data_IF_486852455275
#
_entry.id   IF_486852455275
#
_cell.length_a   1.000
_cell.length_b   1.000
_cell.length_c   1.000
_cell.angle_alpha   90.00
_cell.angle_beta   90.00
_cell.angle_gamma   90.00
#
_symmetry.space_group_name_H-M   'P 1'
#
loop_
_entity.id
_entity.type
_entity.pdbx_description
1 polymer ?
#
# COMPACT_ATOMS: atom_id res chain seq x y z
N UNK A 1 0.17 -7.91 -23.93
CA UNK A 1 -0.99 -8.71 -24.02
C UNK A 1 -0.43 -10.10 -24.29
N UNK A 2 0.69 -10.58 -24.42
CA UNK A 2 0.87 -11.69 -24.45
C UNK A 2 1.29 -12.82 -22.94
N UNK A 3 1.28 -11.67 -22.19
CA UNK A 3 1.29 -12.04 -20.75
C UNK A 3 -0.18 -12.21 -19.60
N UNK A 4 -0.79 -11.48 -20.37
CA UNK A 4 -2.37 -11.62 -19.95
C UNK A 4 -2.42 -13.36 -19.95
N UNK A 5 -2.13 -13.59 -21.95
CA UNK A 5 -2.48 -15.06 -22.00
C UNK A 5 -1.84 -16.03 -21.28
N UNK A 6 -0.74 -15.90 -21.11
CA UNK A 6 0.31 -17.12 -20.46
C UNK A 6 0.16 -17.29 -19.03
N UNK A 7 0.34 -15.97 -18.45
CA UNK A 7 0.08 -16.07 -16.80
C UNK A 7 -1.10 -15.72 -16.09
N UNK A 8 -1.59 -16.14 -14.90
CA UNK A 8 -2.64 -15.97 -14.41
C UNK A 8 -2.91 -14.36 -13.73
N UNK A 9 -1.62 -13.78 -13.35
CA UNK A 9 -1.73 -12.52 -12.79
C UNK A 9 -0.57 -11.73 -13.56
N UNK A 10 -0.92 -10.51 -14.17
CA UNK A 10 0.37 -9.55 -14.72
C UNK A 10 -0.73 -8.08 -13.75
N UNK A 11 1.13 -7.47 -13.76
CA UNK A 11 0.76 -5.93 -12.78
C UNK A 11 1.49 -5.36 -14.10
N UNK A 12 1.31 -4.29 -14.00
CA UNK A 12 1.88 -3.01 -15.13
C UNK A 12 1.58 -1.54 -14.54
N UNK A 13 2.75 -1.32 -13.63
CA UNK A 13 3.25 -0.07 -12.92
C UNK A 13 3.38 1.23 -14.45
N UNK A 14 2.73 2.12 -14.15
CA UNK A 14 2.85 3.08 -15.67
C UNK A 14 2.88 4.49 -15.08
N UNK A 15 4.27 5.14 -15.91
CA UNK A 15 4.06 6.53 -16.03
C UNK A 15 2.74 6.92 -17.13
N UNK A 16 2.31 8.44 -16.86
CA UNK A 16 1.37 9.26 -17.13
C UNK A 16 1.63 8.94 -19.01
N UNK A 17 -0.03 8.86 -19.36
CA UNK A 17 -0.31 8.56 -20.82
C UNK A 17 0.44 7.34 -21.87
N UNK A 18 1.06 6.46 -21.11
CA UNK A 18 1.80 5.26 -21.80
C UNK A 18 0.99 4.51 -22.79
N UNK A 19 -0.43 4.76 -22.83
CA UNK A 19 -1.64 3.60 -23.27
C UNK A 19 -1.95 2.71 -22.14
N UNK A 20 -1.65 2.78 -20.63
CA UNK A 20 -2.19 1.25 -20.15
C UNK A 20 -3.50 0.83 -20.52
N UNK A 21 -4.33 1.59 -20.44
CA UNK A 21 -5.80 1.79 -20.47
C UNK A 21 -6.23 1.04 -21.61
N UNK A 22 -5.74 1.52 -22.72
CA UNK A 22 -5.95 1.28 -24.23
C UNK A 22 -5.37 -0.08 -23.80
N UNK A 23 -4.47 -0.38 -23.54
CA UNK A 23 -3.88 -2.50 -23.69
C UNK A 23 -4.80 -3.14 -22.79
N UNK A 24 -5.21 -2.69 -21.77
CA UNK A 24 -6.37 -3.09 -20.63
C UNK A 24 -7.83 -3.40 -21.16
N UNK A 25 -7.97 -3.07 -22.37
CA UNK A 25 -8.95 -3.24 -23.07
C UNK A 25 -8.76 -4.00 -23.94
N UNK A 26 -8.05 -4.19 -25.07
CA UNK A 26 -7.48 -5.08 -25.60
C UNK A 26 -7.24 -6.64 -25.17
N UNK A 27 -6.84 -7.02 -23.79
CA UNK A 27 -6.79 -7.28 -22.85
C UNK A 27 -8.02 -8.42 -22.93
N UNK A 28 -9.10 -7.43 -22.15
CA UNK A 28 -10.41 -7.63 -22.03
C UNK A 28 -11.22 -8.23 -22.92
N UNK A 29 -10.99 -7.28 -24.00
CA UNK A 29 -11.99 -8.03 -25.67
C UNK A 29 -11.61 -8.97 -25.94
N UNK A 30 -9.94 -9.11 -26.30
CA UNK A 30 -9.03 -10.41 -26.31
C UNK A 30 -9.43 -11.61 -25.76
N UNK A 31 -9.78 -11.73 -24.23
CA UNK A 31 -9.89 -12.41 -23.46
C UNK A 31 -11.44 -13.10 -23.92
N UNK A 32 -12.01 -12.09 -23.88
CA UNK A 32 -13.82 -12.16 -23.90
C UNK A 32 -14.24 -12.92 -25.43
N UNK A 33 -13.37 -13.30 -26.40
CA UNK A 33 -14.13 -13.39 -27.57
C UNK A 33 -13.00 -14.46 -27.96
N UNK A 34 -11.83 -14.67 -27.86
CA UNK A 34 -10.57 -15.56 -27.94
C UNK A 34 -10.44 -16.63 -27.19
N UNK A 35 -10.65 -17.01 -26.20
CA UNK A 35 -10.66 -17.48 -24.85
C UNK A 35 -11.93 -18.50 -24.57
N UNK A 36 -13.00 -18.61 -24.81
CA UNK A 36 -13.95 -19.77 -24.57
C UNK A 36 -13.72 -20.48 -26.17
N UNK A 37 -14.26 -21.72 -25.60
CA UNK A 37 -14.42 -22.60 -26.63
C UNK A 37 -15.45 -23.23 -26.59
N UNK A 38 -15.66 -24.17 -27.62
CA UNK A 38 -17.05 -24.44 -27.77
C UNK A 38 -16.99 -26.42 -27.26
N UNK A 39 -17.74 -26.64 -26.47
CA UNK A 39 -17.59 -27.90 -25.55
C UNK A 39 -18.36 -28.86 -26.18
N UNK A 40 -17.99 -30.04 -26.97
CA UNK A 40 -18.51 -30.66 -27.42
C UNK A 40 -19.83 -32.08 -26.62
N UNK A 41 -19.28 -32.37 -25.52
CA UNK A 41 -19.79 -32.92 -24.97
C UNK A 41 -21.13 -32.13 -23.90
N UNK A 42 -20.91 -31.08 -23.94
CA UNK A 42 -21.93 -30.05 -22.92
C UNK A 42 -23.12 -29.82 -24.23
N UNK A 43 -22.30 -29.16 -25.41
CA UNK A 43 -23.26 -29.24 -26.53
C UNK A 43 -23.37 -27.53 -26.23
N UNK A 44 -22.37 -26.57 -25.55
CA UNK A 44 -22.23 -25.30 -25.34
C UNK A 44 -21.04 -24.94 -25.20
N UNK A 45 -21.25 -23.03 -25.38
CA UNK A 45 -19.53 -22.72 -25.29
C UNK A 45 -19.23 -22.40 -23.51
N UNK A 46 -18.04 -22.41 -23.16
CA UNK A 46 -17.58 -22.22 -22.06
C UNK A 46 -18.10 -21.30 -21.57
N UNK A 47 -18.51 -21.28 -20.10
CA UNK A 47 -18.46 -20.06 -19.42
C UNK A 47 -17.33 -18.80 -19.46
N UNK A 48 -17.58 -17.71 -19.95
CA UNK A 48 -16.65 -16.30 -20.33
C UNK A 48 -16.80 -15.46 -19.25
N UNK A 49 -16.52 -15.00 -18.39
CA UNK A 49 -16.72 -13.76 -17.54
C UNK A 49 -15.68 -12.71 -17.53
N UNK A 50 -15.81 -11.43 -17.92
CA UNK A 50 -14.85 -10.55 -18.03
C UNK A 50 -15.75 -9.43 -16.94
N UNK A 51 -14.71 -9.15 -15.43
CA UNK A 51 -14.91 -7.80 -14.98
C UNK A 51 -14.32 -6.78 -14.90
N UNK A 52 -14.39 -5.24 -15.17
CA UNK A 52 -13.72 -4.44 -15.56
C UNK A 52 -13.92 -2.94 -13.89
N UNK A 53 -13.22 -3.08 -13.27
CA UNK A 53 -13.19 -2.20 -12.02
C UNK A 53 -12.13 -0.88 -11.93
N UNK A 54 -12.21 0.35 -11.41
CA UNK A 54 -11.76 0.88 -11.48
C UNK A 54 -11.82 1.80 -9.52
N UNK A 55 -11.48 2.75 -9.26
CA UNK A 55 -12.09 3.48 -7.70
C UNK A 55 -12.82 4.00 -7.79
N UNK A 56 -13.63 4.27 -9.39
CA UNK A 56 -14.64 5.23 -9.15
C UNK A 56 -15.35 4.78 -10.34
N UNK A 57 -16.63 5.17 -10.53
CA UNK A 57 -17.78 4.80 -11.13
C UNK A 57 -17.20 5.75 -12.93
N UNK A 58 -16.76 6.93 -12.66
CA UNK A 58 -16.34 7.65 -13.71
C UNK A 58 -14.85 7.04 -14.35
N UNK A 59 -14.08 6.54 -13.74
CA UNK A 59 -13.07 6.21 -14.35
C UNK A 59 -13.60 4.44 -14.87
N UNK A 60 -14.64 3.58 -14.76
CA UNK A 60 -14.62 3.28 -15.54
C UNK A 60 -16.12 3.52 -16.63
N UNK A 61 -16.47 4.15 -16.28
CA UNK A 61 -17.52 4.78 -17.48
C UNK A 61 -16.79 5.50 -18.97
N UNK A 62 -15.70 6.61 -18.06
CA UNK A 62 -15.41 7.64 -19.15
C UNK A 62 -13.94 7.15 -19.27
N UNK A 63 -13.23 6.44 -18.68
CA UNK A 63 -12.19 5.77 -19.79
C UNK A 63 -12.04 4.29 -20.31
N UNK A 64 -12.94 3.05 -19.03
CA UNK A 64 -12.36 1.96 -19.50
C UNK A 64 -13.46 1.85 -20.76
N UNK A 65 -14.77 2.11 -20.13
CA UNK A 65 -15.41 1.98 -21.38
C UNK A 65 -15.46 2.23 -22.89
N UNK A 66 -15.36 3.64 -23.17
CA UNK A 66 -15.19 4.08 -24.19
C UNK A 66 -13.94 3.82 -24.99
N UNK A 67 -12.67 2.92 -24.46
CA UNK A 67 -11.82 1.84 -25.20
C UNK A 67 -12.30 0.85 -25.99
N UNK A 68 -13.11 -0.22 -24.51
CA UNK A 68 -13.75 -0.82 -24.78
C UNK A 68 -14.96 -0.94 -26.36
N UNK A 69 -15.55 0.30 -26.58
CA UNK A 69 -16.61 0.56 -27.21
C UNK A 69 -15.60 0.71 -28.41
N UNK A 70 -14.61 1.51 -28.42
CA UNK A 70 -13.75 1.72 -29.18
C UNK A 70 -13.39 0.73 -30.31
N UNK A 71 -12.67 0.00 -29.57
CA UNK A 71 -12.49 -1.88 -29.76
C UNK A 71 -13.70 -2.44 -30.83
N UNK A 72 -14.40 -2.74 -30.00
CA UNK A 72 -15.84 -3.27 -30.73
C UNK A 72 -16.15 -2.54 -31.90
N UNK A 73 -16.43 -1.36 -31.71
CA UNK A 73 -17.00 -0.38 -33.22
C UNK A 73 -15.66 -0.50 -33.88
N UNK A 74 -14.89 -0.71 -34.08
CA UNK A 74 -13.70 -1.13 -34.83
C UNK A 74 -13.44 -2.35 -35.76
N UNK A 75 -13.86 -3.32 -35.02
CA UNK A 75 -14.07 -4.88 -35.45
C UNK A 75 -15.29 -4.57 -36.37
N UNK A 76 -16.12 -4.12 -36.04
CA UNK A 76 -17.99 -3.86 -36.77
C UNK A 76 -17.54 -3.59 -38.00
N UNK A 77 -16.95 -2.25 -37.63
CA UNK A 77 -16.24 -1.14 -39.33
C UNK A 77 -15.66 -2.00 -40.37
N UNK A 78 -14.92 -2.99 -39.85
CA UNK A 78 -13.73 -3.73 -40.44
C UNK A 78 -14.56 -5.47 -40.91
N UNK A 79 -15.94 -5.24 -40.60
CA UNK A 79 -17.05 -6.44 -41.25
C UNK A 79 -16.84 -7.47 -39.81
N UNK A 80 -16.09 -7.35 -38.79
CA UNK A 80 -15.90 -8.56 -37.75
C UNK A 80 -16.90 -8.31 -37.12
N UNK A 81 -17.83 -9.71 -37.13
CA UNK A 81 -19.08 -9.79 -36.11
C UNK A 81 -18.93 -10.27 -34.85
N UNK A 82 -18.64 -9.15 -33.61
CA UNK A 82 -18.21 -9.61 -32.83
C UNK A 82 -19.89 -10.50 -32.12
N UNK A 83 -19.80 -11.22 -31.25
CA UNK A 83 -21.05 -11.88 -30.58
C UNK A 83 -21.65 -10.87 -29.50
N UNK A 84 -23.23 -10.62 -29.23
CA UNK A 84 -23.31 -9.67 -27.81
C UNK A 84 -23.97 -8.21 -28.58
N UNK A 85 -24.48 -7.46 -27.42
CA UNK A 85 -24.55 -6.17 -27.74
C UNK A 85 -24.06 -5.25 -26.50
N UNK A 86 -23.06 -4.31 -27.36
CA UNK A 86 -22.35 -3.26 -26.35
C UNK A 86 -23.17 -2.49 -25.84
N UNK A 87 -23.58 -2.54 -24.39
CA UNK A 87 -24.11 -1.18 -23.49
C UNK A 87 -23.22 -0.35 -22.84
N UNK A 88 -24.01 0.50 -22.07
CA UNK A 88 -23.24 1.44 -21.52
C UNK A 88 -21.85 1.08 -20.50
N UNK A 89 -22.34 -0.06 -19.77
CA UNK A 89 -21.27 -0.34 -18.99
C UNK A 89 -20.83 -2.04 -19.09
N UNK A 90 -21.30 -2.98 -20.12
CA UNK A 90 -21.31 -4.02 -20.79
C UNK A 90 -21.51 -4.87 -21.66
N UNK A 91 -20.70 -5.38 -22.11
CA UNK A 91 -21.30 -6.20 -23.52
C UNK A 91 -21.71 -7.98 -23.15
N UNK A 92 -23.31 -7.94 -23.71
CA UNK A 92 -23.76 -8.76 -23.41
C UNK A 92 -24.12 -9.52 -24.40
N UNK A 93 -23.51 -11.22 -24.40
CA UNK A 93 -23.88 -12.26 -25.64
C UNK A 93 -25.48 -12.44 -25.27
N UNK A 94 -25.94 -13.48 -26.17
CA UNK A 94 -27.00 -14.37 -26.16
C UNK A 94 -26.70 -15.48 -25.12
N UNK A 95 -25.84 -15.52 -24.51
CA UNK A 95 -25.78 -16.36 -23.39
C UNK A 95 -25.36 -15.19 -22.03
N UNK A 96 -26.14 -15.97 -21.31
CA UNK A 96 -26.05 -15.32 -19.64
C UNK A 96 -24.82 -15.13 -18.89
N UNK A 97 -24.23 -16.41 -19.54
CA UNK A 97 -22.80 -16.67 -18.89
C UNK A 97 -21.35 -16.62 -19.84
N UNK A 98 -21.95 -15.45 -20.40
CA UNK A 98 -20.49 -15.35 -21.37
C UNK A 98 -20.93 -13.47 -21.74
N UNK A 99 -20.00 -13.00 -20.75
CA UNK A 99 -20.26 -11.02 -20.51
C UNK A 99 -18.89 -10.53 -20.44
N UNK A 100 -19.03 -9.43 -20.20
CA UNK A 100 -18.17 -8.26 -20.07
C UNK A 100 -18.78 -7.23 -19.13
N UNK A 101 -18.85 -7.02 -18.27
CA UNK A 101 -19.21 -5.95 -17.17
C UNK A 101 -18.42 -5.09 -16.35
N UNK A 102 -18.62 -3.42 -16.44
CA UNK A 102 -17.73 -2.63 -15.81
C UNK A 102 -18.83 -2.12 -14.54
N UNK A 103 -17.94 -2.00 -13.00
CA UNK A 103 -18.48 -1.39 -12.21
C UNK A 103 -17.11 -0.94 -10.92
N UNK A 104 -17.97 -0.19 -10.33
CA UNK A 104 -17.00 0.81 -9.04
C UNK A 104 -16.44 -0.41 -8.16
N UNK A 105 -15.37 -0.29 -7.74
CA UNK A 105 -14.43 -0.95 -6.94
C UNK A 105 -15.32 -0.17 -5.61
N UNK A 106 -16.49 -1.12 -4.53
CA UNK A 106 -17.27 -0.76 -3.21
C UNK A 106 -16.50 -1.19 -2.77
N UNK A 107 -15.80 -0.53 -1.35
CA UNK A 107 -15.53 -1.07 -0.27
C UNK A 107 -16.37 -1.82 0.88
N UNK A 108 -17.57 -1.18 0.66
CA UNK A 108 -18.90 -2.09 1.73
C UNK A 108 -19.70 -2.75 0.61
N UNK A 109 -19.53 -3.47 -0.54
CA UNK A 109 -19.83 -4.28 -1.31
C UNK A 109 -19.32 -4.98 -1.93
N UNK A 110 -18.75 -5.98 -0.95
CA UNK A 110 -18.23 -7.32 -1.43
C UNK A 110 -18.79 -8.07 -2.05
N UNK A 111 -20.49 -8.00 -2.20
CA UNK A 111 -20.98 -9.13 -2.26
C UNK A 111 -21.25 -8.83 -3.80
N UNK A 112 -21.16 -7.69 -4.50
CA UNK A 112 -19.94 -7.17 -5.96
C UNK A 112 -19.77 -8.25 -6.85
N UNK A 113 -18.54 -8.75 -6.06
CA UNK A 113 -17.79 -10.08 -6.49
C UNK A 113 -18.16 -11.18 -6.61
N UNK A 114 -19.48 -11.54 -5.43
CA UNK A 114 -19.84 -12.60 -5.67
C UNK A 114 -20.71 -13.32 -7.26
N UNK A 115 -20.31 -14.35 -7.28
CA UNK A 115 -21.19 -14.85 -9.16
C UNK A 115 -20.11 -14.85 -9.76
N UNK A 116 -18.58 -14.21 -10.04
CA UNK A 116 -17.97 -14.33 -10.88
C UNK A 116 -17.42 -15.65 -11.21
N UNK A 117 -17.99 -17.06 -10.94
CA UNK A 117 -17.47 -18.08 -10.92
C UNK A 117 -17.49 -18.65 -12.78
N UNK A 118 -16.69 -18.81 -13.35
CA UNK A 118 -16.86 -19.36 -14.52
C UNK A 118 -15.61 -20.11 -15.06
N UNK A 119 -15.53 -20.97 -15.96
CA UNK A 119 -14.61 -22.20 -16.65
C UNK A 119 -13.49 -20.61 -17.20
N UNK A 120 -13.50 -19.62 -17.73
CA UNK A 120 -12.80 -18.72 -17.86
C UNK A 120 -13.45 -17.15 -17.11
N UNK A 121 -12.21 -16.85 -16.25
CA UNK A 121 -12.55 -15.38 -15.87
C UNK A 121 -11.35 -14.50 -16.00
N UNK A 122 -12.02 -13.06 -16.16
CA UNK A 122 -10.78 -12.48 -16.26
C UNK A 122 -11.45 -11.00 -15.40
N UNK A 123 -10.27 -10.69 -14.49
CA UNK A 123 -10.61 -9.15 -13.62
C UNK A 123 -9.57 -8.53 -14.36
N UNK A 124 -9.82 -7.48 -14.78
CA UNK A 124 -9.26 -6.02 -15.15
C UNK A 124 -9.14 -4.71 -14.27
N UNK A 125 -8.28 -4.48 -13.49
CA UNK A 125 -8.23 -3.09 -12.66
C UNK A 125 -7.63 -2.41 -13.03
N UNK A 126 -8.28 -1.49 -13.10
CA UNK A 126 -7.84 -0.22 -13.57
C UNK A 126 -7.60 1.11 -12.60
N UNK A 127 -6.49 2.08 -12.17
CA UNK A 127 -6.07 2.59 -11.40
C UNK A 127 -6.04 1.75 -10.26
N UNK A 128 -5.55 0.77 -9.71
CA UNK A 128 -5.36 -0.19 -8.81
C UNK A 128 -4.77 -0.03 -7.70
N UNK A 129 -3.64 1.01 -7.67
CA UNK A 129 -3.16 1.84 -6.66
C UNK A 129 -4.27 2.63 -5.60
N UNK A 130 -5.52 3.00 -6.10
CA UNK A 130 -6.50 3.20 -5.56
C UNK A 130 -7.52 2.69 -4.84
N UNK A 131 -7.81 1.42 -5.35
CA UNK A 131 -8.44 0.33 -4.67
C UNK A 131 -7.93 -0.49 -3.04
N UNK A 132 -8.88 -0.75 -2.29
CA UNK A 132 -9.10 -1.12 -0.75
C UNK A 132 -8.57 -2.99 -1.10
N UNK A 133 -7.14 -2.99 -0.34
CA UNK A 133 -7.16 -4.27 -0.06
C UNK A 133 -8.05 -5.47 0.14
N UNK A 134 -9.24 -4.81 0.63
CA UNK A 134 -10.67 -5.84 0.72
C UNK A 134 -11.58 -6.26 -0.40
N UNK A 135 -11.47 -5.36 -1.42
CA UNK A 135 -11.99 -5.76 -3.01
C UNK A 135 -11.04 -6.45 -3.48
N UNK A 136 -9.74 -6.67 -3.18
CA UNK A 136 -8.54 -7.36 -3.73
C UNK A 136 -8.71 -8.91 -3.22
N UNK A 137 -9.19 -8.85 -1.95
CA UNK A 137 -9.35 -10.37 -1.30
C UNK A 137 -10.95 -10.86 -1.93
N UNK A 138 -11.85 -10.10 -1.98
CA UNK A 138 -13.00 -10.55 -2.99
C UNK A 138 -12.49 -10.78 -4.06
N UNK A 139 -11.54 -10.48 -4.99
CA UNK A 139 -11.45 -10.84 -6.29
C UNK A 139 -10.52 -11.98 -6.33
N UNK A 140 -10.04 -12.15 -5.15
CA UNK A 140 -8.47 -13.60 -4.98
C UNK A 140 -9.30 -14.97 -4.86
N UNK A 141 -10.93 -14.59 -4.00
CA UNK A 141 -11.52 -15.84 -3.91
C UNK A 141 -12.68 -16.04 -4.89
N UNK A 142 -12.36 -15.40 -6.42
CA UNK A 142 -12.78 -15.82 -7.17
C UNK A 142 -11.99 -16.47 -8.32
N UNK A 143 -10.51 -16.65 -7.89
CA UNK A 143 -9.31 -16.56 -8.71
C UNK A 143 -9.38 -18.78 -9.16
N UNK A 144 -10.05 -19.27 -9.84
CA UNK A 144 -9.99 -20.39 -9.67
C UNK A 144 -10.33 -20.93 -11.67
N UNK A 145 -9.74 -21.55 -12.12
CA UNK A 145 -9.92 -22.82 -12.97
C UNK A 145 -9.42 -21.35 -13.89
N UNK A 146 -9.34 -21.59 -15.41
CA UNK A 146 -8.80 -20.12 -16.06
C UNK A 146 -8.89 -19.19 -15.82
N UNK A 147 -8.18 -18.44 -14.75
CA UNK A 147 -8.95 -17.14 -14.34
C UNK A 147 -7.24 -16.41 -14.56
N UNK A 148 -7.85 -14.92 -15.03
CA UNK A 148 -6.76 -13.92 -15.40
C UNK A 148 -7.24 -12.78 -14.33
N UNK A 149 -6.05 -12.22 -13.66
CA UNK A 149 -6.10 -10.72 -13.22
C UNK A 149 -4.99 -9.94 -13.97
N UNK A 150 -5.66 -8.85 -14.21
CA UNK A 150 -4.64 -7.29 -14.76
C UNK A 150 -4.73 -6.25 -13.81
N UNK A 151 -4.14 -5.81 -13.59
CA UNK A 151 -3.70 -4.52 -12.80
C UNK A 151 -2.91 -3.66 -13.66
N UNK A 152 -3.64 -2.61 -13.59
CA UNK A 152 -3.08 -1.75 -14.37
C UNK A 152 -3.07 -0.28 -13.21
N UNK A 153 -1.81 0.63 -12.75
CA UNK A 153 -1.78 1.74 -12.64
C UNK A 153 -0.47 3.33 -12.79
N UNK A 154 -1.12 4.05 -12.23
CA UNK A 154 0.09 4.71 -12.03
C UNK A 154 0.64 4.46 -10.34
N UNK A 155 1.95 3.94 -10.44
CA UNK A 155 2.46 3.77 -8.55
C UNK A 155 2.17 5.09 -7.44
N UNK A 156 0.85 5.43 -7.25
CA UNK A 156 0.71 6.74 -6.78
C UNK A 156 1.28 6.24 -5.55
N UNK A 157 1.01 4.98 -4.59
CA UNK A 157 1.59 4.72 -3.36
C UNK A 157 2.07 3.62 -2.90
N UNK A 158 3.38 3.98 -2.28
CA UNK A 158 3.99 2.61 -2.01
C UNK A 158 3.90 1.27 -1.14
N UNK A 159 2.39 1.25 -0.70
CA UNK A 159 1.70 0.36 -0.08
C UNK A 159 0.48 0.08 -0.76
N UNK A 160 -0.24 -0.96 -0.01
CA UNK A 160 -1.20 -1.62 -1.06
C UNK A 160 -1.21 -2.76 -1.54
N UNK A 161 -2.23 -3.57 -2.00
CA UNK A 161 -2.19 -4.50 -2.81
C UNK A 161 -1.37 -4.44 -4.46
N UNK A 162 -1.59 -3.36 -4.62
CA UNK A 162 -0.86 -3.06 -6.09
C UNK A 162 0.97 -2.87 -6.36
N UNK A 163 0.93 -2.41 -4.59
CA UNK A 163 2.13 -2.12 -4.72
C UNK A 163 2.52 -3.60 -4.72
N UNK A 164 2.50 -4.20 -3.16
CA UNK A 164 2.36 -5.89 -3.20
C UNK A 164 2.60 -6.63 -4.59
N UNK A 165 1.81 -6.49 -5.53
CA UNK A 165 1.86 -6.90 -7.14
C UNK A 165 3.57 -6.87 -7.37
N UNK A 166 3.82 -5.46 -7.39
CA UNK A 166 5.36 -5.15 -8.14
C UNK A 166 6.21 -5.30 -7.24
N UNK A 167 6.38 -6.29 -6.41
CA UNK A 167 7.32 -6.61 -5.37
C UNK A 167 7.31 -8.47 -5.25
N UNK A 168 5.81 -8.76 -5.01
CA UNK A 168 5.55 -10.50 -4.99
C UNK A 168 6.01 -11.12 -6.44
N UNK A 169 6.62 -12.32 -5.91
CA UNK A 169 7.20 -13.31 -7.10
C UNK A 169 5.73 -14.13 -8.14
N UNK A 170 4.64 -14.00 -7.57
CA UNK A 170 3.30 -14.42 -7.95
C UNK A 170 2.83 -13.84 -8.94
N UNK A 171 3.51 -12.74 -9.73
CA UNK A 171 2.96 -11.65 -10.58
C UNK A 171 4.04 -11.59 -12.02
N UNK A 172 3.78 -11.07 -12.96
CA UNK A 172 4.09 -10.91 -14.49
C UNK A 172 4.39 -9.58 -14.18
N UNK A 173 5.67 -8.74 -13.87
CA UNK A 173 5.64 -7.37 -13.78
C UNK A 173 5.94 -6.63 -15.20
N UNK A 174 5.30 -5.43 -15.12
CA UNK A 174 5.75 -4.60 -16.49
C UNK A 174 6.06 -3.25 -15.43
N UNK A 175 6.87 -2.97 -16.60
CA UNK A 175 6.65 -1.25 -15.66
C UNK A 175 7.00 -0.19 -17.14
N UNK A 176 6.00 0.75 -17.24
CA UNK A 176 5.91 1.89 -18.71
C UNK A 176 6.58 3.15 -18.00
N UNK A 177 7.86 2.97 -18.51
CA UNK A 177 8.12 4.70 -18.52
C UNK A 177 7.99 5.42 -19.14
N UNK A 178 7.59 6.58 -19.30
CA UNK A 178 7.16 7.39 -20.73
C UNK A 178 8.63 7.97 -21.38
N UNK A 179 10.10 7.95 -20.41
CA UNK A 179 11.03 8.40 -21.21
C UNK A 179 11.38 7.29 -22.43
N UNK A 180 10.45 6.46 -22.61
CA UNK A 180 10.52 5.03 -23.53
C UNK A 180 9.51 5.26 -24.22
N UNK A 181 9.15 6.14 -24.47
CA UNK A 181 7.61 6.21 -25.05
C UNK A 181 8.15 6.62 -26.51
N UNK A 182 7.23 6.06 -27.78
CA UNK A 182 7.86 6.27 -29.28
C UNK A 182 8.26 7.83 -29.28
N UNK A 183 6.94 8.62 -29.09
CA UNK A 183 6.92 9.88 -29.05
C UNK A 183 8.18 11.08 -28.64
N UNK A 184 8.27 10.42 -27.47
CA UNK A 184 9.44 10.95 -26.85
C UNK A 184 10.96 10.35 -27.52
N UNK A 185 11.51 8.79 -27.79
CA UNK A 185 12.50 8.89 -28.74
C UNK A 185 12.19 9.48 -29.83
N UNK A 186 11.70 9.76 -30.44
CA UNK A 186 11.31 10.80 -31.91
C UNK A 186 11.17 11.43 -31.56
N UNK A 187 10.78 12.59 -31.42
CA UNK A 187 10.89 13.98 -30.62
C UNK A 187 9.63 14.04 -31.80
N UNK A 188 8.82 13.18 -31.82
CA UNK A 188 7.75 13.77 -32.53
C UNK A 188 6.37 13.06 -32.27
N UNK A 189 5.31 13.41 -32.83
CA UNK A 189 3.85 12.55 -32.41
C UNK A 189 3.71 11.26 -33.46
N UNK A 190 3.84 10.41 -32.90
CA UNK A 190 3.66 9.04 -33.60
C UNK A 190 2.75 8.37 -33.08
N UNK A 191 2.39 8.06 -32.03
CA UNK A 191 1.45 7.80 -31.59
C UNK A 191 0.59 8.95 -30.81
N UNK A 192 -0.91 9.30 -31.35
CA UNK A 192 -1.79 10.61 -30.85
C UNK A 192 -2.33 9.89 -29.98
N UNK A 193 -2.20 10.85 -28.69
CA UNK A 193 -2.76 10.94 -27.12
C UNK A 193 -1.95 10.15 -26.81
N UNK A 194 -0.63 9.86 -26.96
CA UNK A 194 0.41 9.21 -25.98
C UNK A 194 1.50 10.22 -25.57
N UNK A 195 1.93 10.46 -24.38
CA UNK A 195 2.46 11.34 -23.62
C UNK A 195 4.09 11.46 -24.85
N UNK A 196 4.24 13.26 -24.99
CA UNK A 196 4.76 13.31 -26.29
C UNK A 196 6.32 13.94 -25.30
N UNK A 197 7.43 14.74 -26.41
CA UNK A 197 8.44 15.32 -26.18
C UNK A 197 8.56 16.66 -24.99
N UNK A 198 7.95 17.28 -25.17
CA UNK A 198 8.19 18.62 -24.97
C UNK A 198 7.33 18.52 -23.39
N UNK A 199 6.09 17.51 -23.15
CA UNK A 199 5.63 17.33 -22.24
C UNK A 199 7.11 16.86 -21.09
N UNK A 200 7.47 16.04 -21.59
CA UNK A 200 8.59 15.44 -20.52
C UNK A 200 9.71 16.62 -20.44
N UNK A 201 10.05 17.04 -20.84
CA UNK A 201 11.00 18.22 -21.01
C UNK A 201 10.43 19.06 -19.58
N UNK A 202 9.53 19.72 -20.23
CA UNK A 202 8.69 20.19 -19.13
C UNK A 202 8.64 19.84 -17.56
N UNK A 203 8.60 18.26 -17.48
CA UNK A 203 8.20 17.32 -15.93
C UNK A 203 9.91 17.54 -15.88
N UNK A 204 10.66 17.47 -16.57
CA UNK A 204 12.50 17.26 -16.13
C UNK A 204 12.93 18.32 -15.52
N UNK A 205 12.32 19.79 -16.04
CA UNK A 205 12.29 20.99 -15.58
C UNK A 205 11.75 21.22 -13.89
N UNK A 206 10.43 20.70 -13.73
CA UNK A 206 9.69 21.10 -13.10
C UNK A 206 9.84 19.74 -11.40
N UNK A 207 10.36 18.73 -12.02
CA UNK A 207 10.71 17.75 -10.58
C UNK A 207 11.52 16.90 -10.65
N UNK A 208 13.00 17.26 -11.03
CA UNK A 208 14.04 16.62 -11.47
C UNK A 208 15.22 17.71 -11.03
N UNK A 209 16.02 17.66 -10.01
CA UNK A 209 17.15 18.40 -10.03
C UNK A 209 18.14 17.56 -10.76
N UNK A 210 18.78 18.79 -11.67
CA UNK A 210 20.30 18.53 -12.28
C UNK A 210 21.03 18.25 -11.54
N UNK A 211 21.80 17.32 -11.62
CA UNK A 211 22.89 16.66 -10.97
C UNK A 211 24.31 16.48 -11.81
N UNK A 212 25.62 16.19 -11.12
CA UNK A 212 26.62 16.09 -11.90
C UNK A 212 26.87 14.58 -12.02
N UNK A 213 27.64 13.90 -12.99
CA UNK A 213 27.47 12.58 -12.97
C UNK A 213 28.30 12.03 -11.92
N UNK A 214 29.18 13.05 -11.25
CA UNK A 214 30.22 12.41 -10.03
C UNK A 214 28.92 11.95 -8.85
N UNK A 215 28.03 12.67 -8.82
CA UNK A 215 27.10 12.62 -7.79
C UNK A 215 25.93 11.57 -7.75
N UNK A 216 26.07 11.19 -8.99
CA UNK A 216 24.82 9.87 -9.22
C UNK A 216 24.45 8.96 -7.95
N UNK A 217 23.77 8.32 -7.79
CA UNK A 217 23.12 7.23 -6.67
C UNK A 217 22.01 6.77 -7.33
N UNK A 218 22.47 4.94 -7.49
CA UNK A 218 21.30 4.42 -7.94
C UNK A 218 20.07 4.13 -7.19
N UNK A 219 20.31 4.13 -5.83
CA UNK A 219 20.09 3.96 -4.67
C UNK A 219 18.30 5.61 -4.61
N UNK A 220 18.68 5.98 -5.47
CA UNK A 220 17.98 7.79 -5.68
C UNK A 220 16.87 7.99 -7.01
N UNK A 221 16.83 6.97 -7.97
CA UNK A 221 16.88 6.46 -8.97
C UNK A 221 17.04 7.95 -9.97
N UNK A 222 18.48 7.79 -9.52
CA UNK A 222 19.20 9.11 -10.73
C UNK A 222 19.12 8.84 -12.24
N UNK A 223 19.03 8.87 -13.20
CA UNK A 223 18.88 8.46 -14.56
C UNK A 223 19.41 9.53 -15.45
N UNK A 224 20.29 9.25 -16.33
CA UNK A 224 20.84 10.08 -17.63
C UNK A 224 19.58 10.07 -18.87
N UNK A 225 19.08 11.61 -19.28
CA UNK A 225 18.13 12.00 -20.45
C UNK A 225 18.71 12.68 -21.30
N UNK A 226 19.38 12.65 -22.80
CA UNK A 226 19.64 13.21 -23.29
C UNK A 226 21.33 13.71 -23.16
N UNK A 227 22.16 12.73 -22.41
CA UNK A 227 23.79 13.11 -22.01
C UNK A 227 23.44 14.01 -20.16
N UNK A 228 22.24 14.19 -19.96
CA UNK A 228 22.34 14.89 -18.80
C UNK A 228 21.53 14.06 -17.63
N UNK A 229 22.24 14.35 -16.16
CA UNK A 229 21.84 13.40 -15.49
C UNK A 229 21.05 14.10 -14.32
N UNK A 230 19.92 13.75 -13.63
CA UNK A 230 18.90 14.23 -13.11
C UNK A 230 18.51 13.12 -12.13
N UNK A 231 18.29 14.15 -10.90
CA UNK A 231 17.51 13.31 -9.75
C UNK A 231 16.27 13.45 -9.82
N UNK A 232 14.97 12.36 -9.88
CA UNK A 232 13.76 12.49 -9.95
C UNK A 232 13.55 13.02 -8.64
N UNK A 233 12.32 13.70 -8.31
CA UNK A 233 11.33 14.04 -6.91
C UNK A 233 10.00 12.85 -7.36
N UNK A 234 9.67 12.73 -6.23
CA UNK A 234 8.66 11.82 -6.26
C UNK A 234 7.67 11.73 -7.62
N UNK A 235 7.06 12.89 -7.30
CA UNK A 235 5.98 13.34 -8.37
C UNK A 235 6.46 12.79 -9.79
N UNK A 236 7.79 12.96 -10.06
CA UNK A 236 8.25 12.28 -11.14
C UNK A 236 8.70 10.75 -11.62
N UNK A 237 8.78 10.39 -10.75
CA UNK A 237 8.82 8.63 -9.91
C UNK A 237 7.54 8.05 -10.52
N UNK A 238 6.52 8.46 -9.83
CA UNK A 238 5.03 8.66 -10.01
C UNK A 238 4.60 8.34 -11.32
N UNK A 239 4.73 9.71 -12.27
CA UNK A 239 4.46 10.28 -13.26
C UNK A 239 4.67 9.96 -14.46
N UNK A 240 6.13 10.01 -14.60
CA UNK A 240 6.89 9.48 -15.49
C UNK A 240 7.67 8.00 -15.88
N UNK A 241 7.90 7.57 -14.65
CA UNK A 241 8.67 6.55 -14.41
C UNK A 241 8.04 5.13 -14.01
N UNK A 242 6.95 5.19 -13.88
CA UNK A 242 6.35 4.31 -13.53
C UNK A 242 6.69 3.76 -11.93
N UNK A 243 7.49 4.50 -11.39
CA UNK A 243 8.22 4.10 -9.71
C UNK A 243 7.25 4.68 -8.84
N UNK A 244 7.45 3.93 -7.74
CA UNK A 244 6.68 4.56 -6.67
C UNK A 244 7.94 5.78 -6.12
N UNK A 245 6.69 6.34 -5.35
CA UNK A 245 7.61 7.49 -4.47
C UNK A 245 8.53 6.48 -3.51
N UNK A 246 9.50 7.38 -3.08
CA UNK A 246 10.02 6.74 -2.12
C UNK A 246 10.06 6.77 -1.08
N UNK A 247 8.64 8.17 -0.57
CA UNK A 247 8.31 8.15 0.57
C UNK A 247 7.08 9.15 0.01
N UNK A 248 5.53 8.77 0.17
CA UNK A 248 4.87 9.17 0.46
C UNK A 248 4.46 10.56 1.28
N UNK A 249 4.21 11.81 1.12
CA UNK A 249 4.71 13.00 1.62
C UNK A 249 3.67 12.95 3.11
N UNK A 250 2.77 11.95 3.09
CA UNK A 250 1.71 11.97 4.49
C UNK A 250 2.09 10.43 5.09
N UNK A 251 2.91 9.90 4.94
CA UNK A 251 3.59 8.31 5.57
C UNK A 251 3.74 8.98 6.52
N UNK A 252 3.77 8.44 7.96
CA UNK A 252 4.24 8.75 9.16
C UNK A 252 5.78 8.30 8.91
N UNK A 253 6.31 6.82 9.24
CA UNK A 253 6.87 6.23 8.79
C UNK A 253 7.52 5.41 8.03
N UNK A 254 8.08 5.54 6.52
CA UNK A 254 8.46 4.49 5.45
C UNK A 254 8.88 3.09 5.60
N UNK A 255 8.73 1.94 4.64
CA UNK A 255 9.24 0.85 4.68
C UNK A 255 10.33 1.24 4.87
N UNK A 256 10.95 1.82 4.26
CA UNK A 256 12.51 1.55 4.30
C UNK A 256 13.11 2.30 5.35
N UNK A 257 12.61 2.63 6.02
CA UNK A 257 13.29 3.19 7.35
C UNK A 257 13.12 1.68 8.41
N UNK A 258 11.51 0.98 8.63
CA UNK A 258 11.68 -0.45 8.98
C UNK A 258 12.81 -1.90 8.47
N UNK A 259 12.56 -1.44 7.00
CA UNK A 259 13.52 -2.26 7.02
C UNK A 259 14.96 -2.52 7.01
N UNK A 260 15.31 -0.80 7.03
CA UNK A 260 16.86 -0.76 7.69
C UNK A 260 17.08 -1.09 9.03
N UNK A 261 16.04 -0.74 9.97
CA UNK A 261 16.16 -0.76 11.46
C UNK A 261 16.44 -2.64 11.56
N UNK A 262 15.29 -3.29 10.86
CA UNK A 262 15.31 -4.52 11.00
C UNK A 262 16.41 -4.95 10.45
N UNK A 263 17.19 -4.88 9.44
CA UNK A 263 18.68 -5.57 8.90
C UNK A 263 19.43 -4.97 10.27
N UNK A 264 19.52 -3.81 11.01
CA UNK A 264 20.27 -3.56 12.07
C UNK A 264 20.42 -4.50 12.99
N UNK A 265 19.12 -4.96 13.27
CA UNK A 265 18.60 -6.03 14.10
C UNK A 265 19.14 -7.56 13.65
N UNK A 266 18.65 -7.66 12.78
CA UNK A 266 19.46 -9.23 12.22
C UNK A 266 21.12 -9.15 12.60
N UNK A 267 22.22 -8.05 12.44
CA UNK A 267 23.26 -8.16 12.31
C UNK A 267 24.11 -7.82 13.55
N UNK A 268 23.19 -7.26 14.53
CA UNK A 268 23.53 -7.00 15.78
C UNK A 268 23.61 -8.55 16.89
N UNK A 269 25.19 -7.83 17.15
CA UNK A 269 25.68 -9.63 18.38
C UNK A 269 25.88 -9.03 19.06
N UNK A 270 25.68 -7.94 19.83
CA UNK A 270 26.37 -7.39 21.24
C UNK A 270 25.49 -7.41 22.22
N UNK A 271 26.19 -7.24 23.29
CA UNK A 271 25.03 -7.59 24.58
C UNK A 271 24.33 -6.60 24.58
N UNK A 272 22.91 -6.71 25.40
CA UNK A 272 21.81 -5.55 25.46
C UNK A 272 21.94 -5.24 27.03
N UNK A 273 22.52 -3.80 26.90
CA UNK A 273 22.94 -3.24 28.41
C UNK A 273 22.51 -1.93 28.05
N UNK A 274 21.77 -1.09 29.23
CA UNK A 274 21.03 -0.24 29.22
C UNK A 274 20.31 0.53 29.69
N UNK A 275 19.20 0.92 29.35
CA UNK A 275 17.65 1.40 30.16
C UNK A 275 16.79 0.93 29.17
N UNK A 276 16.48 0.12 30.19
CA UNK A 276 14.94 -0.98 29.48
C UNK A 276 13.50 -0.54 29.78
N UNK A 277 13.33 -0.15 28.75
CA UNK A 277 11.50 -0.04 28.36
C UNK A 277 10.46 -0.85 28.33
N UNK A 278 9.28 -0.99 28.76
CA UNK A 278 8.31 -1.80 28.68
C UNK A 278 7.45 -1.01 27.86
N UNK A 279 6.78 -1.35 26.84
CA UNK A 279 5.66 -0.58 26.50
C UNK A 279 4.02 -1.65 26.67
N UNK A 280 2.95 -1.23 27.17
CA UNK A 280 1.88 -2.33 27.47
C UNK A 280 0.97 -1.78 26.51
N UNK A 281 0.62 -2.57 25.37
CA UNK A 281 -0.85 -1.79 24.76
C UNK A 281 -2.03 -3.27 25.60
N UNK A 282 -2.76 -2.79 26.39
CA UNK A 282 -3.51 -3.65 26.66
C UNK A 282 -5.01 -4.41 25.97
N UNK A 283 -5.14 -5.38 25.17
CA UNK A 283 -6.73 -5.53 25.05
C UNK A 283 -7.73 -5.95 25.67
N UNK A 284 -8.69 -5.59 24.88
CA UNK A 284 -10.04 -6.00 26.29
C UNK A 284 -10.04 -7.14 25.67
N UNK A 285 -12.44 -7.60 25.88
CA UNK A 285 -12.34 -8.68 25.26
C UNK A 285 -12.94 -8.56 23.57
N UNK A 286 -12.16 -8.95 22.68
CA UNK A 286 -11.97 -9.11 21.09
C UNK A 286 -11.08 -9.71 20.82
N UNK A 287 -11.28 -9.86 19.61
CA UNK A 287 -10.04 -10.49 18.65
C UNK A 287 -8.55 -10.01 19.05
N UNK A 288 -8.39 -8.66 19.39
CA UNK A 288 -7.11 -8.36 19.04
C UNK A 288 -6.04 -9.04 20.97
N UNK A 289 -4.85 -8.53 20.64
CA UNK A 289 -4.31 -9.44 21.42
C UNK A 289 -3.40 -8.61 22.08
N UNK A 290 -3.23 -8.66 23.67
CA UNK A 290 -2.51 -7.67 24.12
C UNK A 290 -0.89 -7.67 24.09
N UNK A 291 -0.34 -6.25 23.67
CA UNK A 291 1.58 -6.47 23.04
C UNK A 291 1.92 -6.05 24.18
N UNK A 292 2.76 -6.50 24.28
CA UNK A 292 4.10 -5.85 25.28
C UNK A 292 5.51 -5.53 24.32
N UNK A 293 5.98 -4.65 23.93
CA UNK A 293 7.05 -4.36 23.92
C UNK A 293 7.97 -3.63 24.76
N UNK A 294 9.27 -4.75 24.38
CA UNK A 294 10.42 -4.20 25.54
C UNK A 294 11.52 -4.10 24.88
N UNK A 295 12.28 -2.67 24.97
CA UNK A 295 13.28 -1.54 24.04
C UNK A 295 14.47 -1.47 25.44
N UNK A 296 15.64 -1.69 24.93
CA UNK A 296 16.92 -1.64 25.73
C UNK A 296 17.53 -1.28 24.96
N UNK A 297 17.87 0.18 25.29
CA UNK A 297 18.11 1.58 24.55
C UNK A 297 17.61 1.11 22.88
N UNK A 298 18.38 1.12 22.06
CA UNK A 298 18.23 1.01 20.89
C UNK A 298 17.57 -0.19 20.14
N UNK A 299 17.93 -1.13 20.96
CA UNK A 299 17.13 -2.54 20.60
C UNK A 299 16.06 -2.85 21.09
N UNK A 300 14.92 -3.35 20.05
CA UNK A 300 13.81 -4.06 20.61
C UNK A 300 13.74 -5.55 20.76
N UNK A 301 13.07 -6.12 21.80
CA UNK A 301 12.96 -7.48 21.64
C UNK A 301 11.60 -7.62 20.71
N UNK A 302 11.60 -9.17 20.39
CA UNK A 302 10.63 -9.65 19.85
C UNK A 302 9.35 -9.10 20.36
N UNK A 303 8.76 -8.99 19.89
CA UNK A 303 6.78 -8.66 20.40
C UNK A 303 6.36 -9.54 21.20
N UNK A 304 5.50 -10.01 22.25
CA UNK A 304 5.04 -10.66 22.81
C UNK A 304 3.35 -10.34 22.58
N UNK A 305 2.86 -11.35 21.99
CA UNK A 305 1.10 -11.16 21.99
C UNK A 305 0.44 -12.03 22.84
N UNK A 306 -0.39 -11.87 23.16
CA UNK A 306 -1.54 -12.33 23.68
C UNK A 306 -2.87 -12.44 24.18
N UNK A 307 -3.22 -13.23 23.61
CA UNK A 307 -4.88 -13.31 23.03
C UNK A 307 -5.47 -13.45 23.99
N UNK A 308 -6.88 -12.44 24.73
CA UNK A 308 -6.88 -12.79 26.15
C UNK A 308 -8.26 -14.39 25.70
N UNK A 309 -8.53 -14.17 24.59
CA UNK A 309 -9.51 -15.59 24.21
C UNK A 309 -11.46 -15.28 24.34
N UNK A 310 -11.41 -13.36 24.41
CA UNK A 310 -12.75 -13.31 24.61
C UNK A 310 -12.78 -12.71 26.11
N UNK A 311 -11.75 -13.06 27.27
CA UNK A 311 -12.18 -12.82 28.47
C UNK A 311 -11.29 -11.62 28.58
N UNK A 312 -11.36 -10.60 28.68
CA UNK A 312 -10.44 -9.62 29.61
C UNK A 312 -9.77 -10.50 31.07
N UNK A 313 -8.13 -10.24 30.83
CA UNK A 313 -7.36 -10.90 32.10
C UNK A 313 -6.52 -9.92 32.27
N UNK A 314 -7.04 -8.34 32.96
CA UNK A 314 -6.26 -7.77 33.83
C UNK A 314 -5.46 -7.99 35.07
N UNK A 315 -5.43 -8.85 36.08
CA UNK A 315 -4.66 -9.24 36.54
C UNK A 315 -3.51 -10.47 36.22
N UNK A 316 -3.44 -11.15 35.25
CA UNK A 316 -2.71 -11.61 34.73
C UNK A 316 -1.51 -10.64 34.03
N UNK A 317 -1.73 -9.61 33.07
CA UNK A 317 -1.19 -8.72 32.84
C UNK A 317 -0.49 -8.06 33.50
N UNK A 318 -1.40 -7.27 34.85
CA UNK A 318 -0.45 -6.63 35.66
C UNK A 318 0.58 -7.55 37.03
N UNK A 319 -0.17 -8.77 36.75
CA UNK A 319 1.18 -10.34 37.03
C UNK A 319 2.43 -9.57 36.36
N UNK A 320 2.39 -9.77 35.17
CA UNK A 320 3.41 -10.23 33.70
C UNK A 320 4.20 -8.88 34.16
N UNK A 321 3.80 -7.93 33.98
CA UNK A 321 3.92 -6.40 34.57
C UNK A 321 5.13 -6.66 35.59
N UNK A 322 4.55 -6.78 37.18
CA UNK A 322 5.06 -6.68 38.08
C UNK A 322 6.65 -7.84 38.33
N UNK A 323 6.28 -9.08 37.19
CA UNK A 323 7.33 -10.38 37.62
C UNK A 323 8.72 -9.17 36.31
N UNK A 324 8.07 -8.85 34.99
CA UNK A 324 8.80 -7.77 34.50
C UNK A 324 9.94 -6.77 35.26
N UNK A 325 9.26 -6.05 36.23
CA UNK A 325 10.00 -5.17 37.29
C UNK A 325 10.86 -5.83 38.27
N UNK A 326 10.14 -7.09 38.59
CA UNK A 326 11.34 -7.79 39.73
C UNK A 326 12.02 -8.27 39.04
N UNK A 327 12.52 -8.60 37.15
CA UNK A 327 13.60 -8.94 36.95
C UNK A 327 14.32 -7.93 36.75
N UNK A 328 13.96 -6.45 36.26
CA UNK A 328 14.78 -5.52 35.74
C UNK A 328 13.93 -4.26 36.64
N UNK A 329 14.59 -4.16 38.34
CA UNK A 329 14.09 -2.96 38.79
C UNK A 329 14.16 -1.95 38.43
N UNK A 330 15.25 -1.36 37.44
CA UNK A 330 15.12 0.24 36.99
C UNK A 330 14.13 0.22 35.83
N UNK A 331 13.36 -0.87 35.03
CA UNK A 331 12.73 -0.38 33.47
C UNK A 331 11.64 0.29 34.18
N UNK A 332 11.94 1.24 33.15
CA UNK A 332 10.19 1.52 32.85
C UNK A 332 9.00 1.11 32.34
N UNK A 333 8.12 0.93 33.05
CA UNK A 333 6.78 0.27 32.27
C UNK A 333 5.94 1.63 31.72
N UNK A 334 5.31 1.46 30.69
CA UNK A 334 4.15 2.32 29.98
C UNK A 334 3.39 1.66 29.73
N UNK A 335 1.91 2.08 30.38
CA UNK A 335 0.40 1.18 29.77
C UNK A 335 0.22 2.19 29.10
N UNK A 336 -0.82 1.91 28.03
CA UNK A 336 -1.71 2.57 28.07
C UNK A 336 -2.98 2.39 28.58
N UNK A 337 -3.19 3.55 29.29
CA UNK A 337 -4.84 3.83 30.57
C UNK A 337 -5.98 4.28 30.09
N UNK A 338 -6.02 4.29 28.52
CA UNK A 338 -7.43 4.09 27.91
C UNK A 338 -8.18 3.45 27.71
N UNK A 339 -9.33 2.98 28.19
CA UNK A 339 -9.61 2.12 28.31
C UNK A 339 -9.96 0.71 29.17
N UNK A 340 -9.06 -0.43 28.70
CA UNK A 340 -8.83 -1.72 29.22
C UNK A 340 -7.19 -1.68 30.29
N UNK A 341 -6.28 -0.25 29.63
CA UNK A 341 -5.34 -0.54 30.88
C UNK A 341 -5.36 0.18 32.02
N UNK A 342 -6.57 1.15 32.21
CA UNK A 342 -6.64 1.58 33.76
C UNK A 342 -6.78 0.58 34.27
N UNK A 343 -7.00 -0.29 34.36
CA UNK A 343 -7.74 -1.24 35.22
C UNK A 343 -6.32 -2.02 35.77
N UNK A 344 -5.90 -2.55 34.51
CA UNK A 344 -4.29 -2.84 35.09
C UNK A 344 -3.00 -1.83 35.50
N UNK A 345 -3.05 -0.62 35.13
CA UNK A 345 -2.40 0.18 35.26
C UNK A 345 -2.73 0.17 37.44
N UNK A 346 -4.05 0.59 37.64
CA UNK A 346 -4.37 0.40 38.92
C UNK A 346 -3.94 -0.32 39.92
N UNK A 347 -4.21 -2.08 39.27
CA UNK A 347 -3.04 -3.10 39.62
C UNK A 347 -1.84 -3.13 40.11
N UNK A 348 -1.19 -3.15 38.69
CA UNK A 348 0.07 -2.50 39.21
C UNK A 348 0.94 -2.00 39.81
N UNK A 349 0.20 -0.45 40.26
CA UNK A 349 0.57 0.20 41.06
C UNK A 349 0.07 0.22 42.34
N UNK A 350 -1.00 -0.64 42.92
CA UNK A 350 -0.92 -0.78 43.75
C UNK A 350 -0.04 -2.04 44.60
N UNK A 351 0.58 -2.79 43.68
CA UNK A 351 1.54 -3.69 43.95
C UNK A 351 2.82 -2.91 43.87
N UNK A 352 3.38 -1.87 42.96
CA UNK A 352 4.93 -1.43 42.77
C UNK A 352 4.15 0.13 42.83
N UNK A 353 3.90 0.85 43.61
CA UNK A 353 3.80 2.04 43.49
C UNK A 353 4.98 3.34 43.28
N UNK A 354 5.87 2.33 42.77
CA UNK A 354 7.64 3.45 42.41
C UNK A 354 6.89 4.12 41.15
N UNK A 355 7.93 4.96 40.95
CA UNK A 355 7.82 5.95 39.85
C UNK A 355 8.14 5.68 38.08
N UNK A 356 8.42 4.20 38.42
CA UNK A 356 8.74 3.59 36.46
C UNK A 356 7.41 2.91 36.06
N UNK A 357 6.58 2.73 36.96
CA UNK A 357 5.16 2.31 36.39
C UNK A 357 4.07 3.89 35.82
N UNK A 358 4.21 4.11 34.21
CA UNK A 358 3.59 5.10 33.90
C UNK A 358 2.65 4.93 33.20
N UNK A 359 1.38 5.68 33.34
CA UNK A 359 0.33 6.01 32.94
C UNK A 359 0.04 6.83 31.65
N UNK A 360 0.01 5.97 30.16
CA UNK A 360 0.32 6.79 29.05
C UNK A 360 -1.47 7.04 28.56
N UNK A 361 -1.60 8.63 28.58
CA UNK A 361 -3.06 8.82 27.47
C UNK A 361 -2.67 9.38 26.25
N UNK A 362 -3.29 8.67 25.46
CA UNK A 362 -2.90 9.24 23.83
C UNK A 362 -3.65 10.73 23.60
N UNK A 363 -4.62 10.58 24.50
CA UNK A 363 -6.22 11.55 24.19
C UNK A 363 -5.31 12.71 24.47
N UNK A 364 -4.71 13.01 25.36
CA UNK A 364 -4.20 14.24 26.36
C UNK A 364 -3.66 15.35 25.20
N UNK A 365 -3.88 16.78 25.59
CA UNK A 365 -2.94 17.17 25.08
C UNK A 365 -0.98 17.02 25.19
N UNK A 366 -0.47 17.27 24.26
CA UNK A 366 1.30 17.43 23.72
C UNK A 366 1.99 18.03 24.54
N UNK A 367 1.79 18.02 26.04
CA UNK A 367 2.70 18.96 26.70
C UNK A 367 3.25 18.22 28.11
N UNK A 368 4.17 18.60 28.38
CA UNK A 368 5.25 18.12 29.81
C UNK A 368 5.19 19.07 30.74
N UNK A 369 4.52 19.56 31.70
CA UNK A 369 3.85 20.15 32.78
C UNK A 369 3.14 21.17 31.85
N UNK A 370 3.66 22.36 31.95
CA UNK A 370 3.07 23.02 31.28
C UNK A 370 3.29 23.55 30.08
N UNK A 371 4.44 23.15 29.42
CA UNK A 371 5.38 22.93 27.85
C UNK A 371 4.69 22.57 26.84
N UNK A 372 4.11 22.84 26.23
CA UNK A 372 3.97 22.22 24.77
C UNK A 372 5.18 21.46 24.05
N UNK A 373 5.14 19.97 24.09
CA UNK A 373 6.40 19.25 23.15
C UNK A 373 6.26 19.35 21.46
N UNK A 374 7.42 19.44 21.41
CA UNK A 374 8.18 19.76 20.00
C UNK A 374 8.68 18.54 19.42
N UNK A 375 8.93 17.84 18.28
CA UNK A 375 9.75 17.38 17.37
C UNK A 375 11.50 17.73 17.91
N UNK A 376 12.42 17.04 17.19
CA UNK A 376 13.47 17.53 17.73
C UNK A 376 13.84 18.48 17.02
N UNK A 377 13.80 19.02 16.46
CA UNK A 377 14.19 20.59 15.15
C UNK A 377 13.13 21.51 16.46
N UNK A 378 12.22 21.49 16.92
CA UNK A 378 11.84 22.21 18.15
C UNK A 378 10.28 22.34 17.18
N UNK A 379 10.47 22.67 15.65
CA UNK A 379 9.56 23.04 15.00
C UNK A 379 8.19 22.82 14.55
N UNK A 380 7.79 20.94 15.16
CA UNK A 380 6.35 21.13 15.12
C UNK A 380 5.69 21.10 16.18
N UNK A 381 4.56 20.73 16.53
CA UNK A 381 3.75 20.85 17.17
C UNK A 381 2.87 19.92 17.08
N UNK A 382 2.12 19.31 18.58
CA UNK A 382 1.71 18.07 18.16
C UNK A 382 -0.19 18.61 18.67
N UNK A 383 -1.39 17.88 18.26
CA UNK A 383 -2.41 18.15 18.70
C UNK A 383 -2.29 17.36 19.71
N UNK A 384 -2.21 16.22 19.95
CA UNK A 384 -2.42 15.35 21.23
C UNK A 384 -1.01 14.48 21.37
N UNK A 385 -0.97 13.74 22.57
CA UNK A 385 -0.10 12.94 23.05
C UNK A 385 0.38 11.40 21.90
N UNK A 386 -0.86 11.09 21.42
CA UNK A 386 -0.93 9.79 20.28
C UNK A 386 0.39 10.94 19.18
N UNK A 387 0.07 11.74 18.58
CA UNK A 387 0.63 12.15 17.76
C UNK A 387 2.19 12.64 18.16
N UNK A 388 2.19 13.02 18.98
CA UNK A 388 4.00 13.19 19.99
C UNK A 388 4.53 12.23 19.50
N UNK A 389 3.81 10.36 20.12
CA UNK A 389 5.02 9.63 20.58
C UNK A 389 4.74 8.81 19.22
N UNK A 390 4.05 8.76 18.11
CA UNK A 390 4.08 8.30 16.71
C UNK A 390 5.27 9.12 15.90
N UNK A 391 5.42 10.72 16.33
CA UNK A 391 6.29 11.59 15.59
C UNK A 391 7.69 10.52 16.55
N UNK A 392 8.01 10.95 17.53
CA UNK A 392 9.15 9.98 18.46
C UNK A 392 9.43 8.79 17.67
N UNK A 393 8.80 7.91 17.37
CA UNK A 393 9.07 6.74 16.45
C UNK A 393 9.58 7.15 15.14
N UNK A 394 9.16 7.87 14.45
CA UNK A 394 9.62 8.42 13.15
C UNK A 394 10.63 8.89 13.06
N UNK A 395 11.40 9.80 14.18
CA UNK A 395 12.52 10.60 14.46
C UNK A 395 13.34 9.61 14.97
N UNK A 396 12.88 8.81 15.79
CA UNK A 396 13.86 7.16 15.99
C UNK A 396 14.71 6.04 14.90
N UNK A 397 13.56 6.19 14.04
CA UNK A 397 13.26 5.22 12.70
C UNK A 397 14.27 6.11 11.58
N UNK A 398 14.25 7.40 11.95
CA UNK A 398 14.76 8.23 10.58
C UNK A 398 16.22 7.92 10.70
N UNK A 399 16.93 7.35 9.30
CA UNK A 399 18.45 7.12 9.43
C UNK A 399 19.13 8.30 9.35
N UNK A 400 18.81 9.27 9.07
CA UNK A 400 18.93 11.21 9.08
C UNK A 400 19.49 11.65 10.56
N UNK A 401 18.98 10.65 11.10
CA UNK A 401 18.88 11.16 13.24
C UNK A 401 20.11 10.23 13.63
N UNK A 402 20.51 9.26 12.79
CA UNK A 402 21.74 8.23 13.30
C UNK A 402 21.47 7.82 14.55
N UNK A 403 20.00 7.41 14.84
CA UNK A 403 19.91 6.68 16.27
C UNK A 403 20.50 5.54 16.49
N UNK A 404 20.71 4.64 15.46
CA UNK A 404 20.74 3.35 15.40
C UNK A 404 19.59 2.62 15.85
N UNK A 405 18.62 2.96 15.50
CA UNK A 405 17.42 1.98 16.02
C UNK A 405 17.15 0.61 15.33
N UNK A 406 17.22 -0.95 16.06
CA UNK A 406 17.15 -1.87 15.84
C UNK A 406 15.69 -2.09 16.17
N UNK A 407 14.79 -2.83 15.25
CA UNK A 407 13.17 -3.68 15.67
C UNK A 407 13.59 -4.70 14.99
N UNK A 408 12.90 -5.85 15.49
CA UNK A 408 12.64 -7.09 15.56
C UNK A 408 11.97 -7.19 13.69
N UNK A 409 12.12 -8.56 13.05
CA UNK A 409 11.26 -8.54 11.86
C UNK A 409 9.73 -9.25 12.47
N UNK A 410 9.00 -8.03 12.59
CA UNK A 410 7.63 -8.40 12.57
C UNK A 410 6.93 -8.07 11.24
N UNK A 411 6.06 -8.73 10.05
CA UNK A 411 5.23 -8.23 9.42
C UNK A 411 3.89 -7.31 9.65
N UNK A 412 3.15 -7.79 10.50
CA UNK A 412 2.00 -7.02 11.16
C UNK A 412 2.64 -5.23 11.50
N UNK A 413 3.58 -5.49 12.75
CA UNK A 413 4.05 -4.24 13.08
C UNK A 413 4.40 -3.40 11.67
N UNK A 414 5.20 -4.09 10.87
CA UNK A 414 5.64 -3.20 9.51
C UNK A 414 4.70 -2.69 8.45
N UNK A 415 3.60 -3.32 8.47
CA UNK A 415 2.38 -3.44 7.66
C UNK A 415 1.51 -2.08 8.26
N UNK A 416 1.30 -2.28 9.77
CA UNK A 416 0.63 -1.56 10.50
C UNK A 416 1.18 0.21 10.88
N UNK A 417 2.70 -0.12 10.86
CA UNK A 417 3.41 1.42 11.08
C UNK A 417 3.36 2.39 9.54
N UNK A 418 3.73 1.07 8.62
CA UNK A 418 3.30 2.49 6.90
C UNK A 418 2.00 2.66 6.62
N UNK A 419 0.62 2.65 7.08
CA UNK A 419 -0.02 2.79 6.89
C UNK A 419 -0.57 4.43 7.69
N UNK A 420 -0.06 4.37 8.87
CA UNK A 420 -0.29 5.81 9.87
C UNK A 420 -0.10 6.49 8.93
N UNK A 421 -0.85 7.56 8.70
CA UNK A 421 -0.77 9.11 7.75
C UNK A 421 -0.53 10.30 8.87
N UNK A 422 -0.25 10.82 8.58
CA UNK A 422 -0.15 12.17 9.83
C UNK A 422 -0.32 13.37 8.34
N UNK A 423 -1.20 14.71 8.87
CA UNK A 423 -1.50 15.93 8.45
C UNK A 423 -1.24 17.01 9.20
N UNK A 424 -1.13 18.55 8.46
CA UNK A 424 -1.19 19.52 9.54
C UNK A 424 -2.58 19.75 9.45
N UNK A 425 -2.96 20.19 11.15
CA UNK A 425 -4.37 20.74 10.77
C UNK A 425 -4.46 22.43 10.71
N UNK A 426 -5.34 22.81 10.54
CA UNK A 426 -5.52 24.40 10.44
C UNK A 426 -4.84 25.35 11.31
N UNK A 427 -4.17 24.52 12.52
CA UNK A 427 -3.63 25.29 13.73
C UNK A 427 -2.18 25.38 13.82
N UNK A 428 -1.50 24.55 12.57
CA UNK A 428 -0.31 24.34 11.78
C UNK A 428 -0.06 22.88 13.07
N UNK A 429 -0.80 22.21 13.98
CA UNK A 429 -0.39 21.08 14.52
C UNK A 429 -0.75 19.89 14.02
N UNK A 430 0.14 19.09 13.99
CA UNK A 430 0.52 18.07 13.52
C UNK A 430 -0.27 16.85 14.01
N UNK A 431 -1.27 16.25 13.13
CA UNK A 431 -2.26 15.41 13.12
C UNK A 431 -1.97 14.20 12.92
N UNK A 432 -2.47 12.95 13.88
CA UNK A 432 -2.11 10.90 13.30
C UNK A 432 -3.34 10.72 12.85
N UNK A 433 -3.89 10.30 11.33
CA UNK A 433 -4.89 9.62 11.02
C UNK A 433 -4.65 7.92 11.23
#
# INVERSE_FOLDING_TARGET
LSSVQFNPRTSVASGTARGKDFVAACAAISFLYLTPRWNTQRQLIENTKVALTAPTDRQVKNIMMPEISRLYNRAKSRGIVLPGRLNAYDIRTDSDEWFLTGFKADENNHEAWSGFHAVNTMFVITEASGISDNTFEAIEGNLQGNSRVLLVFNPNTPIGYAARSQRGERWTKFRLNSLTAPNVIEHKIIIPGQVDYEWVVDKLEQWCTRIDKSEVQEELDDFCFEGKWYRPEDLFRKKVLGKFPKVADDVLIPMQWIEAAQERWRKYKGERTGTNWLGVDVAGMGRDATVYCNRIENWVAPFKKHNSGGTADHMRVAGDIINHRRQHPTSFVSIDTIGEGAGVYARAHEIDDSPYIISCKYSEGAKARDKELTDITGQYKFLNMRAYLFWCIRDWLNPKNNTGAMLPPDEEFSEEATEIRWSFRSDGKIVIE
#
